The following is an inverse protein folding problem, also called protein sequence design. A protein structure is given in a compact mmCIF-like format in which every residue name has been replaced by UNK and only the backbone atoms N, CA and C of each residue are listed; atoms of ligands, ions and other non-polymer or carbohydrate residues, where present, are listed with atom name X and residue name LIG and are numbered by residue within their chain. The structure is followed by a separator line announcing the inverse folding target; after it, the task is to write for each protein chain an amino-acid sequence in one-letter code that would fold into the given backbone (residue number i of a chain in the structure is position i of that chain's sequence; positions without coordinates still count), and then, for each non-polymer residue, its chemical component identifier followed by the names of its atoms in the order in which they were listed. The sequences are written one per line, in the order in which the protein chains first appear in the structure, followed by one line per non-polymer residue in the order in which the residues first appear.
data_IF_561524248024
#
_entry.id   IF_561524248024
#
_cell.length_a   1.000
_cell.length_b   1.000
_cell.length_c   1.000
_cell.angle_alpha   90.00
_cell.angle_beta   90.00
_cell.angle_gamma   90.00
#
_symmetry.space_group_name_H-M   'P 1'
#
loop_
_entity.id
_entity.type
_entity.pdbx_description
1 polymer ?
#
# COMPACT_ATOMS: atom_id res chain seq x y z
N UNK A 1 9.38 6.01 5.42
CA UNK A 1 8.54 4.78 5.35
C UNK A 1 8.70 4.51 4.07
N UNK A 2 9.65 3.89 3.60
CA UNK A 2 10.08 3.21 2.04
C UNK A 2 8.68 1.68 2.16
N UNK A 3 8.52 1.51 1.28
CA UNK A 3 7.34 -0.11 -0.07
C UNK A 3 8.27 -0.75 -0.61
N UNK A 4 8.24 -2.02 -0.54
CA UNK A 4 8.89 -3.04 -1.57
C UNK A 4 7.28 -3.14 -2.19
N UNK A 5 6.83 -3.50 -4.24
CA UNK A 5 6.40 -3.46 -4.46
C UNK A 5 6.91 -4.84 -5.66
N UNK A 6 6.29 -5.74 -5.34
CA UNK A 6 6.62 -6.24 -6.20
C UNK A 6 6.29 -5.75 -8.07
N UNK A 7 7.30 -5.83 -9.14
CA UNK A 7 7.37 -5.08 -10.18
C UNK A 7 7.66 -6.60 -11.74
N UNK A 8 6.89 -7.30 -11.67
CA UNK A 8 7.43 -8.48 -12.47
C UNK A 8 8.62 -9.17 -12.01
N UNK A 9 9.26 -9.75 -12.28
CA UNK A 9 10.90 -10.10 -12.15
C UNK A 9 11.63 -9.47 -10.96
N UNK A 10 11.23 -8.30 -10.63
CA UNK A 10 12.45 -7.74 -9.33
C UNK A 10 10.81 -6.40 -8.36
N UNK A 11 11.77 -6.37 -7.48
CA UNK A 11 11.21 -5.40 -5.99
C UNK A 11 11.55 -4.15 -6.43
N UNK A 12 10.32 -3.23 -6.93
CA UNK A 12 10.49 -1.61 -6.84
C UNK A 12 10.27 -0.98 -5.55
N UNK A 13 11.54 -0.42 -5.43
CA UNK A 13 11.17 0.62 -4.00
C UNK A 13 9.81 1.56 -4.40
N UNK A 14 9.21 1.87 -3.65
CA UNK A 14 8.34 2.74 -3.41
C UNK A 14 8.46 3.77 -2.37
N UNK A 15 8.60 4.99 -2.66
CA UNK A 15 8.95 6.51 -1.88
C UNK A 15 7.89 6.43 -0.86
N UNK A 16 8.36 7.55 0.97
CA UNK A 16 7.59 7.79 1.65
C UNK A 16 6.56 8.62 0.69
N UNK A 17 7.14 9.60 -0.36
CA UNK A 17 6.20 10.73 -0.55
C UNK A 17 5.28 10.54 -1.83
N UNK A 18 4.61 11.57 -2.34
CA UNK A 18 4.31 11.32 -4.23
C UNK A 18 5.84 11.17 -4.83
N UNK A 19 5.28 10.21 -5.76
CA UNK A 19 6.07 9.75 -6.82
C UNK A 19 6.36 9.81 -8.11
N UNK A 20 4.68 10.57 -8.39
CA UNK A 20 4.00 9.62 -9.74
C UNK A 20 3.63 8.15 -9.75
N UNK A 21 4.18 7.73 -9.13
CA UNK A 21 3.79 5.56 -9.08
C UNK A 21 2.55 5.59 -9.54
N UNK A 22 2.20 5.03 -10.19
CA UNK A 22 0.38 4.95 -10.43
C UNK A 22 0.63 3.31 -9.88
N UNK A 23 -0.58 3.14 -9.06
CA UNK A 23 -0.77 1.76 -8.40
C UNK A 23 -2.41 1.23 -9.17
N UNK A 24 -2.18 0.12 -9.46
CA UNK A 24 -3.59 -0.77 -9.77
C UNK A 24 -3.99 -1.31 -7.92
N UNK A 25 -5.36 -0.70 -7.88
CA UNK A 25 -5.67 -0.58 -6.41
C UNK A 25 -6.86 -1.39 -5.89
N UNK A 26 -7.71 -1.92 -7.35
CA UNK A 26 -8.89 -2.71 -7.67
C UNK A 26 -8.41 -3.16 -9.61
N UNK A 27 -9.48 -4.21 -9.40
CA UNK A 27 -8.75 -4.65 -10.87
C UNK A 27 -9.37 -3.48 -11.85
N UNK A 28 -8.65 -2.75 -12.66
CA UNK A 28 -9.14 -1.99 -14.03
C UNK A 28 -9.04 -1.06 -13.22
N UNK A 29 -8.83 -0.15 -11.78
CA UNK A 29 -8.52 0.88 -10.72
C UNK A 29 -7.14 1.01 -10.90
N UNK A 30 -6.87 2.25 -11.38
CA UNK A 30 -5.48 2.67 -11.35
C UNK A 30 -5.73 4.31 -10.55
N UNK A 31 -5.12 4.14 -9.56
CA UNK A 31 -4.57 5.55 -8.43
C UNK A 31 -3.02 6.14 -8.80
N UNK A 32 -3.16 7.41 -8.19
CA UNK A 32 -1.69 7.72 -8.00
C UNK A 32 -1.45 7.69 -6.75
N UNK A 33 0.05 7.00 -6.41
CA UNK A 33 0.87 7.24 -4.92
C UNK A 33 0.87 8.24 -4.57
N UNK A 34 0.05 8.61 -3.76
CA UNK A 34 0.23 9.83 -2.54
C UNK A 34 1.31 9.83 -1.49
N UNK A 35 1.81 9.09 -1.07
CA UNK A 35 2.89 8.81 -0.16
C UNK A 35 1.70 8.53 1.03
N UNK A 36 2.74 8.71 2.47
CA UNK A 36 2.20 7.42 3.85
C UNK A 36 1.11 8.82 4.43
N UNK A 37 0.27 8.26 4.85
CA UNK A 37 -1.00 9.34 5.56
C UNK A 37 -1.04 8.39 7.21
N UNK A 38 -1.27 8.95 8.18
CA UNK A 38 -1.40 8.14 10.09
C UNK A 38 -2.99 8.06 9.82
N UNK A 39 -2.90 7.06 10.25
CA UNK A 39 -4.74 6.38 10.30
C UNK A 39 -5.68 7.49 10.95
N UNK A 40 -4.63 8.44 12.00
CA UNK A 40 -6.19 9.08 12.49
C UNK A 40 -6.23 10.61 11.45
N UNK A 41 -5.83 10.56 11.05
CA UNK A 41 -5.52 11.58 9.80
C UNK A 41 -6.39 11.47 8.31
N UNK A 42 -6.33 10.19 8.13
CA UNK A 42 -7.07 9.20 6.90
C UNK A 42 -8.53 9.31 7.37
N UNK A 43 -9.01 8.84 8.49
CA UNK A 43 -10.25 9.02 9.11
C UNK A 43 -10.77 10.45 8.87
N UNK A 44 -10.42 10.99 9.15
CA UNK A 44 -11.01 12.69 9.03
C UNK A 44 -10.98 13.43 7.35
N UNK A 45 -11.01 12.70 6.32
CA UNK A 45 -10.76 13.13 5.11
C UNK A 45 -12.16 12.61 4.91
N UNK A 46 -13.22 13.61 4.31
CA UNK A 46 -14.32 13.32 3.53
C UNK A 46 -14.34 12.81 2.85
N UNK A 47 -15.08 11.68 2.46
CA UNK A 47 -14.95 10.58 0.94
C UNK A 47 -14.02 9.61 0.85
N UNK A 48 -13.10 9.55 1.89
CA UNK A 48 -12.09 8.63 1.59
C UNK A 48 -12.45 7.14 1.81
N UNK A 49 -11.83 6.33 1.08
CA UNK A 49 -12.25 4.68 1.24
C UNK A 49 -11.64 3.75 1.45
N UNK A 50 -11.96 2.85 2.80
CA UNK A 50 -10.44 2.20 3.44
C UNK A 50 -10.32 1.18 1.84
N UNK A 51 -9.17 0.83 1.20
CA UNK A 51 -8.95 -0.45 0.86
C UNK A 51 -7.85 -1.24 0.92
N UNK A 52 -7.67 -2.30 0.03
CA UNK A 52 -6.49 -3.35 0.38
C UNK A 52 -5.43 -2.86 -0.80
N UNK A 53 -3.98 -2.86 -0.42
CA UNK A 53 -3.12 -2.21 -1.01
C UNK A 53 -2.42 -3.89 -2.39
N UNK A 54 -3.10 -4.59 -1.82
CA UNK A 54 -2.84 -6.17 -2.32
C UNK A 54 -2.89 -6.31 -4.05
N UNK A 55 -3.46 -5.59 -4.73
CA UNK A 55 -3.39 -5.69 -6.12
C UNK A 55 -2.44 -4.51 -6.52
N UNK A 56 -1.96 -4.22 -5.59
CA UNK A 56 -0.81 -2.65 -5.76
C UNK A 56 0.86 -3.46 -5.52
N UNK A 57 0.34 -5.21 -5.49
CA UNK A 57 1.89 -5.71 -4.73
C UNK A 57 2.71 -5.49 -4.07
N UNK A 58 1.96 -4.30 -2.86
CA UNK A 58 3.26 -4.59 -2.21
C UNK A 58 3.42 -5.66 -1.13
N UNK A 59 4.99 -5.68 -1.04
CA UNK A 59 5.49 -6.60 -0.05
C UNK A 59 6.43 -6.45 0.99
N UNK A 60 6.74 -5.60 1.03
CA UNK A 60 7.35 -5.12 2.31
C UNK A 60 7.84 -3.67 2.44
N UNK A 61 8.12 -3.49 3.44
CA UNK A 61 8.25 -2.38 4.52
C UNK A 61 9.65 -1.65 4.80
N UNK A 62 10.58 -0.46 5.42
CA UNK A 62 11.27 -0.27 6.13
C UNK A 62 11.01 1.36 6.20
N UNK A 63 11.28 1.82 7.90
CA UNK A 63 10.84 3.14 8.37
C UNK A 63 11.72 4.13 7.65
N UNK A 64 13.41 3.82 7.47
CA UNK A 64 14.50 4.63 7.09
C UNK A 64 15.29 4.12 6.24
N UNK A 65 16.30 4.41 5.13
CA UNK A 65 17.17 3.73 4.01
C UNK A 65 18.18 2.87 4.85
N UNK A 66 18.11 2.99 6.17
CA UNK A 66 19.33 2.31 7.14
C UNK A 66 19.14 0.87 7.69
N UNK A 67 17.08 1.19 7.71
CA UNK A 67 16.58 -0.13 8.28
C UNK A 67 16.43 -1.31 7.28
N UNK A 68 16.14 -2.47 7.54
CA UNK A 68 16.11 -4.13 6.98
C UNK A 68 14.87 -4.07 6.39
N UNK A 69 15.06 -4.40 5.53
CA UNK A 69 13.61 -4.73 4.70
C UNK A 69 12.43 -5.63 6.11
N UNK A 70 11.29 -5.42 6.38
CA UNK A 70 10.14 -6.16 6.68
C UNK A 70 9.46 -6.36 5.61
N UNK A 71 9.16 -7.78 5.41
CA UNK A 71 7.86 -8.75 4.68
C UNK A 71 6.40 -8.72 5.23
N UNK A 72 6.09 -8.54 4.64
CA UNK A 72 4.07 -9.15 5.18
C UNK A 72 4.23 -10.51 4.36
N UNK A 73 3.71 -11.47 5.53
CA UNK A 73 3.04 -12.80 5.37
C UNK A 73 1.71 -12.83 3.93
N UNK A 74 1.98 -14.16 3.61
CA UNK A 74 0.92 -14.31 2.70
C UNK A 74 -0.33 -14.41 3.30
N UNK A 75 -1.79 -13.78 2.39
CA UNK A 75 -2.74 -13.45 3.15
C UNK A 75 -2.86 -12.55 4.07
N UNK A 76 -1.75 -11.62 4.31
CA UNK A 76 -1.68 -9.84 4.75
C UNK A 76 -1.76 -9.31 3.54
N UNK A 77 -2.13 -7.81 3.43
CA UNK A 77 -1.98 -6.96 2.80
C UNK A 77 -1.70 -5.64 3.10
N UNK A 78 -1.42 -4.73 3.16
CA UNK A 78 -1.02 -3.10 3.27
C UNK A 78 -2.48 -2.52 3.15
N UNK A 79 -3.07 -1.67 4.03
CA UNK A 79 -4.14 -0.41 4.01
C UNK A 79 -3.86 0.53 3.70
N UNK A 80 -4.78 0.63 2.38
CA UNK A 80 -4.80 2.19 1.79
C UNK A 80 -5.53 2.79 1.74
N UNK A 81 -5.34 4.62 1.83
CA UNK A 81 -6.98 5.36 2.00
C UNK A 81 -6.81 5.96 0.47
N UNK A 82 -7.51 5.45 -0.11
CA UNK A 82 -8.29 5.98 -1.67
C UNK A 82 -9.43 7.48 -1.43
N UNK A 83 -8.86 8.29 -2.06
CA UNK A 83 -9.63 9.31 -1.91
C UNK A 83 -9.60 10.03 -3.79
N UNK A 84 -10.40 10.94 -4.05
CA UNK A 84 -10.65 11.31 -5.38
C UNK A 84 -9.29 11.54 -5.96
N UNK A 85 -7.63 12.02 -5.62
CA UNK A 85 -6.59 12.43 -5.81
C UNK A 85 -5.65 11.44 -6.53
N UNK A 86 -6.10 10.05 -5.44
CA UNK A 86 -5.25 8.87 -5.87
C UNK A 86 -5.08 7.92 -4.31
N UNK A 87 -3.96 7.49 -3.82
CA UNK A 87 -3.91 6.40 -2.79
C UNK A 87 -2.68 7.10 -1.49
N UNK A 88 -3.13 6.90 -0.64
CA UNK A 88 -2.00 6.79 0.28
C UNK A 88 -1.61 5.27 1.07
N UNK A 89 -0.62 4.83 1.66
CA UNK A 89 -0.63 3.67 2.25
C UNK A 89 -0.66 4.45 3.57
N UNK A 90 -1.44 3.74 4.37
CA UNK A 90 -2.11 4.30 5.62
C UNK A 90 -0.80 3.80 6.51
N UNK A 91 -0.17 4.43 7.44
CA UNK A 91 0.52 3.99 8.51
C UNK A 91 -0.37 4.12 10.33
N UNK A 92 0.10 3.32 11.18
CA UNK A 92 -0.44 3.51 13.01
C UNK A 92 0.43 3.41 13.49
N UNK A 93 1.07 4.06 14.24
CA UNK A 93 1.68 4.32 15.17
C UNK A 93 3.39 3.92 14.77
N UNK A 94 3.58 4.83 13.60
CA UNK A 94 5.38 4.26 12.80
C UNK A 94 5.13 3.18 12.06
N UNK A 95 4.33 1.97 12.48
CA UNK A 95 4.54 1.28 11.39
C UNK A 95 2.91 1.15 9.95
N UNK A 96 3.34 0.26 9.03
CA UNK A 96 2.56 0.40 8.05
C UNK A 96 1.08 -0.42 8.69
N UNK A 97 -0.41 0.10 8.51
CA UNK A 97 -1.05 -0.41 8.81
C UNK A 97 -1.55 -1.84 7.57
N UNK A 98 -1.33 -3.16 8.27
CA UNK A 98 -1.50 -4.19 7.78
C UNK A 98 -2.88 -4.84 8.15
N UNK A 99 -3.80 -5.30 7.02
CA UNK A 99 -4.47 -6.37 8.07
C UNK A 99 -4.96 -7.47 6.93
N UNK A 100 -5.91 -8.71 7.46
CA UNK A 100 -5.71 -9.92 6.90
C UNK A 100 -6.39 -9.62 5.23
N UNK A 101 -6.09 -9.85 4.08
CA UNK A 101 -6.86 -9.87 2.88
C UNK A 101 -7.73 -10.33 3.25
N UNK A 102 -8.88 -10.42 2.36
CA UNK A 102 -9.71 -11.53 1.92
C UNK A 102 -8.67 -12.22 1.23
N UNK A 103 -8.65 -13.39 1.29
CA UNK A 103 -8.38 -14.26 -0.14
C UNK A 103 -8.93 -13.99 -1.53
N UNK A 104 -7.94 -13.49 -2.22
CA UNK A 104 -8.31 -12.97 -3.71
C UNK A 104 -8.32 -14.56 -4.67
N UNK A 105 -8.93 -15.40 -3.98
CA UNK A 105 -9.03 -16.99 -4.78
C UNK A 105 -9.34 -16.32 -6.58
N UNK A 106 -7.64 -15.78 -6.91
CA UNK A 106 -7.34 -15.93 -8.19
C UNK A 106 -6.10 -16.90 -8.48
N UNK A 107 -7.41 -17.81 -9.27
CA UNK A 107 -6.48 -18.79 -10.68
C UNK A 107 -5.98 -20.32 -9.77
N UNK A 108 -7.26 -21.11 -9.76
CA UNK A 108 -6.66 -22.65 -9.72
C UNK A 108 -7.57 -22.77 -10.97
N UNK A 109 -6.85 -23.00 -12.38
CA UNK A 109 -6.85 -23.12 -13.71
C UNK A 109 -6.45 -24.52 -14.08
#
# INVERSE_FOLDING_TARGET
MYFKRRFNCFFQQVSPHRSGVILEVKPELFAEYLGTIDRSVARLIPGAREISLGYAEFAGWRLSELDRWQWISDGQAFVGCLINQGVFAVIDRQKPLIKKSPVSTIGQS
#
